data_IF_321851822633
#
_entry.id   IF_321851822633
#
_cell.length_a   1.000
_cell.length_b   1.000
_cell.length_c   1.000
_cell.angle_alpha   90.00
_cell.angle_beta   90.00
_cell.angle_gamma   90.00
#
_symmetry.space_group_name_H-M   'P 1'
#
loop_
_entity.id
_entity.type
_entity.pdbx_description
1 polymer ?
#
# COMPACT_ATOMS: atom_id res chain seq x y z
N UNK A 1 4.07 -6.09 16.06
CA UNK A 1 3.36 -7.27 15.04
C UNK A 1 3.67 -8.36 15.54
N UNK A 2 4.95 -9.23 15.48
CA UNK A 2 5.05 -10.47 15.78
C UNK A 2 4.69 -11.06 17.33
N UNK A 3 4.82 -10.22 18.15
CA UNK A 3 4.10 -10.73 19.81
C UNK A 3 2.55 -10.76 19.34
N UNK A 4 1.94 -9.87 18.28
CA UNK A 4 0.17 -10.26 17.63
C UNK A 4 0.53 -11.26 16.98
N UNK A 5 1.28 -12.16 15.95
CA UNK A 5 1.03 -13.45 15.82
C UNK A 5 1.18 -13.64 16.25
N UNK A 6 2.22 -14.18 17.39
CA UNK A 6 2.49 -15.44 18.26
C UNK A 6 0.80 -15.76 19.11
N UNK A 7 0.31 -14.43 19.72
CA UNK A 7 -0.77 -14.80 20.26
C UNK A 7 -1.58 -15.35 19.26
N UNK A 8 -2.04 -14.71 18.27
CA UNK A 8 -3.09 -15.31 17.14
C UNK A 8 -2.61 -16.34 16.48
N UNK A 9 -1.54 -16.87 16.76
CA UNK A 9 -1.66 -18.62 16.14
C UNK A 9 -1.00 -19.44 17.51
N UNK A 10 -0.95 -18.46 18.21
CA UNK A 10 -0.51 -19.77 19.52
C UNK A 10 0.99 -20.55 19.41
N UNK A 11 2.14 -19.90 18.25
CA UNK A 11 3.17 -20.13 18.29
C UNK A 11 3.54 -19.18 18.95
N UNK A 12 4.43 -20.26 20.07
CA UNK A 12 5.58 -19.40 20.80
C UNK A 12 6.76 -18.56 19.76
N UNK A 13 6.84 -17.74 20.08
CA UNK A 13 7.67 -16.46 19.15
C UNK A 13 9.33 -17.38 19.01
N UNK A 14 9.57 -18.18 19.55
CA UNK A 14 10.46 -18.83 19.46
C UNK A 14 10.77 -20.18 18.32
N UNK A 15 9.27 -20.63 18.35
CA UNK A 15 9.10 -21.47 17.59
C UNK A 15 8.45 -20.75 15.88
N UNK A 16 8.25 -19.71 15.71
CA UNK A 16 8.06 -19.42 14.41
C UNK A 16 9.27 -19.75 13.61
N UNK A 17 8.95 -19.73 12.22
CA UNK A 17 9.86 -19.96 11.33
C UNK A 17 10.54 -18.46 10.92
N UNK A 18 9.97 -17.75 11.10
CA UNK A 18 10.54 -16.65 10.71
C UNK A 18 12.04 -16.40 11.18
N UNK A 19 12.87 -16.14 10.32
CA UNK A 19 14.72 -16.03 10.36
C UNK A 19 14.73 -14.58 10.84
N UNK A 20 15.69 -13.78 11.51
CA UNK A 20 16.54 -12.76 11.75
C UNK A 20 16.49 -12.08 9.98
N UNK A 21 16.85 -13.22 9.65
CA UNK A 21 17.20 -12.17 7.88
C UNK A 21 16.65 -11.65 7.04
N UNK A 22 15.25 -13.39 6.85
CA UNK A 22 13.98 -12.69 6.35
C UNK A 22 13.42 -11.31 6.57
N UNK A 23 13.70 -11.28 8.50
CA UNK A 23 12.54 -9.60 9.00
C UNK A 23 13.63 -8.83 8.28
N UNK A 24 14.80 -8.30 8.72
CA UNK A 24 15.87 -7.49 7.92
C UNK A 24 15.13 -7.78 6.38
N UNK A 25 14.61 -8.43 5.73
CA UNK A 25 14.63 -8.51 4.33
C UNK A 25 13.29 -7.30 3.94
N UNK A 26 12.15 -7.94 4.99
CA UNK A 26 11.17 -7.46 4.53
C UNK A 26 11.19 -5.74 4.94
N UNK A 27 12.19 -5.45 5.68
CA UNK A 27 12.22 -4.03 6.60
C UNK A 27 12.91 -3.24 5.43
N UNK A 28 14.03 -3.71 4.65
CA UNK A 28 14.46 -3.50 3.12
C UNK A 28 13.65 -2.96 2.19
N UNK A 29 12.49 -4.17 1.84
CA UNK A 29 11.15 -4.12 1.03
C UNK A 29 10.51 -3.01 1.06
N UNK A 30 10.47 -2.73 2.24
CA UNK A 30 8.98 -1.09 2.76
C UNK A 30 9.77 -0.26 2.88
N UNK A 31 11.30 -0.25 3.35
CA UNK A 31 12.18 1.26 2.68
C UNK A 31 12.30 1.91 1.54
N UNK A 32 12.54 0.42 0.63
CA UNK A 32 12.36 0.78 -0.94
C UNK A 32 11.39 1.02 -1.60
N UNK A 33 10.07 1.01 -0.96
CA UNK A 33 8.83 0.90 -1.64
C UNK A 33 8.68 0.17 -2.40
N UNK A 34 9.31 -1.06 -2.31
CA UNK A 34 8.80 -2.11 -2.84
C UNK A 34 7.37 -3.27 -2.70
N UNK A 35 6.99 -2.81 -1.23
CA UNK A 35 5.77 -3.34 -0.65
C UNK A 35 5.56 -1.99 0.60
N UNK A 36 4.15 -2.07 0.76
CA UNK A 36 3.62 -1.24 1.50
C UNK A 36 3.54 -1.99 2.81
N UNK A 37 3.38 -1.56 3.80
CA UNK A 37 3.14 -1.52 5.41
C UNK A 37 2.59 -2.48 5.17
N UNK A 38 0.99 -2.36 4.72
CA UNK A 38 -0.30 -3.83 4.74
C UNK A 38 0.31 -4.91 4.21
N UNK A 39 1.65 -4.53 2.68
CA UNK A 39 1.88 -6.15 2.18
C UNK A 39 3.23 -6.82 3.14
N UNK A 40 3.69 -5.87 4.15
CA UNK A 40 4.92 -6.22 5.01
C UNK A 40 4.27 -7.53 6.22
N UNK A 41 2.94 -6.64 6.53
CA UNK A 41 2.21 -7.83 7.54
C UNK A 41 2.04 -8.51 6.92
N UNK A 42 1.14 -8.92 5.61
CA UNK A 42 1.20 -10.24 5.07
C UNK A 42 2.16 -11.33 5.09
N UNK A 43 3.20 -10.64 5.01
CA UNK A 43 4.26 -11.23 4.73
C UNK A 43 5.16 -11.90 5.44
N UNK A 44 5.27 -10.85 6.69
CA UNK A 44 5.47 -11.59 8.23
C UNK A 44 5.14 -12.29 8.41
N UNK A 45 3.30 -12.14 8.63
CA UNK A 45 2.82 -13.45 9.18
C UNK A 45 2.88 -14.89 8.16
N UNK A 46 3.06 -14.88 6.78
CA UNK A 46 3.10 -16.37 5.97
C UNK A 46 4.65 -16.61 6.50
N UNK A 47 6.22 -15.82 6.98
CA UNK A 47 7.17 -16.14 7.28
C UNK A 47 7.20 -16.65 8.59
N UNK A 48 6.32 -16.16 9.16
CA UNK A 48 6.56 -16.50 10.47
C UNK A 48 5.40 -17.92 10.93
N UNK A 49 4.20 -18.29 10.08
CA UNK A 49 3.83 -19.53 10.43
C UNK A 49 4.28 -20.65 9.32
N UNK A 50 4.80 -20.60 8.19
CA UNK A 50 5.26 -21.44 6.90
C UNK A 50 7.09 -21.14 6.60
N UNK A 51 7.05 -19.95 6.89
CA UNK A 51 8.74 -19.98 6.19
C UNK A 51 8.60 -19.26 4.88
N UNK A 52 9.98 -19.52 4.32
CA UNK A 52 9.78 -19.24 3.20
C UNK A 52 10.81 -17.72 2.52
N UNK A 53 11.40 -17.89 1.29
CA UNK A 53 11.94 -16.81 0.77
C UNK A 53 11.68 -15.44 0.42
N UNK A 54 11.66 -13.96 1.45
CA UNK A 54 10.58 -13.18 1.62
C UNK A 54 10.44 -12.54 -0.33
N UNK A 55 11.41 -12.61 -1.27
CA UNK A 55 11.44 -12.21 -2.48
C UNK A 55 10.69 -13.15 -3.52
N UNK A 56 10.56 -14.23 -3.31
CA UNK A 56 9.44 -14.82 -3.87
C UNK A 56 8.17 -15.21 -3.39
N UNK A 57 7.84 -14.53 -1.93
CA UNK A 57 6.73 -14.54 -1.60
C UNK A 57 5.91 -12.99 -1.71
N UNK A 58 6.87 -11.98 -1.56
CA UNK A 58 6.29 -10.52 -3.08
C UNK A 58 5.29 -10.86 -4.34
N UNK A 59 6.47 -11.55 -4.90
CA UNK A 59 6.22 -11.94 -6.08
C UNK A 59 4.31 -13.04 -5.94
N UNK A 60 4.52 -14.06 -5.74
CA UNK A 60 3.53 -15.35 -5.39
C UNK A 60 2.00 -14.71 -5.20
N UNK A 61 2.39 -13.68 -3.53
CA UNK A 61 1.33 -13.19 -3.33
C UNK A 61 0.91 -11.83 -3.49
N UNK A 62 1.50 -11.24 -4.55
CA UNK A 62 1.04 -10.10 -5.37
C UNK A 62 1.01 -8.91 -4.54
N UNK A 63 2.44 -8.72 -3.57
CA UNK A 63 2.41 -7.87 -2.47
C UNK A 63 3.06 -6.39 -2.97
N UNK A 64 3.99 -6.91 -4.48
CA UNK A 64 4.10 -5.44 -4.97
C UNK A 64 3.63 -4.03 -5.04
N UNK A 65 4.02 -2.57 -4.44
CA UNK A 65 3.71 -1.81 -4.98
C UNK A 65 3.36 -1.73 -6.67
N UNK A 66 2.40 -0.99 -6.84
CA UNK A 66 2.38 -0.03 -8.23
C UNK A 66 2.48 1.47 -7.82
N UNK A 67 3.71 1.79 -8.68
CA UNK A 67 4.00 2.89 -9.13
C UNK A 67 4.21 3.55 -10.23
N UNK A 68 3.88 2.68 -11.58
CA UNK A 68 3.62 3.03 -12.41
C UNK A 68 2.19 3.98 -13.05
N UNK A 69 2.51 4.76 -13.14
CA UNK A 69 1.63 6.26 -13.55
C UNK A 69 0.39 5.70 -14.56
N UNK A 70 0.76 5.05 -15.45
CA UNK A 70 -0.23 4.37 -16.75
C UNK A 70 -0.99 3.36 -15.89
N UNK A 71 -0.85 2.75 -14.91
CA UNK A 71 -1.02 1.30 -14.02
C UNK A 71 -2.29 2.38 -13.11
N UNK A 72 -1.82 3.31 -12.73
CA UNK A 72 -2.75 4.13 -11.80
C UNK A 72 -4.10 4.84 -12.04
N UNK A 73 -3.50 5.23 -13.94
CA UNK A 73 -4.65 5.89 -14.27
C UNK A 73 -5.85 6.10 -14.29
N UNK A 74 -6.72 4.77 -14.47
CA UNK A 74 -7.59 4.49 -14.60
C UNK A 74 -8.59 4.66 -13.30
N UNK A 75 -8.01 3.69 -12.01
CA UNK A 75 -8.32 3.96 -11.08
C UNK A 75 -8.27 5.36 -10.07
N UNK A 76 -7.43 6.17 -10.66
CA UNK A 76 -7.18 7.73 -10.32
C UNK A 76 -8.59 8.58 -10.79
N UNK A 77 -8.55 8.58 -12.26
CA UNK A 77 -9.83 9.16 -12.80
C UNK A 77 -11.39 8.64 -12.05
N UNK A 78 -11.33 7.12 -11.84
CA UNK A 78 -12.66 6.60 -11.16
C UNK A 78 -12.80 7.30 -9.90
N UNK A 79 -11.78 7.58 -8.37
CA UNK A 79 -11.88 8.13 -7.59
C UNK A 79 -12.71 9.33 -7.57
N UNK A 80 -11.71 10.43 -8.63
CA UNK A 80 -11.71 11.67 -8.73
C UNK A 80 -13.47 11.55 -9.05
N UNK A 81 -14.13 11.03 -10.00
CA UNK A 81 -15.58 10.94 -10.78
C UNK A 81 -16.35 10.60 -9.83
N UNK A 82 -15.80 9.43 -8.49
CA UNK A 82 -16.84 9.17 -7.47
C UNK A 82 -17.15 9.97 -6.30
N UNK A 83 -15.92 10.58 -6.24
CA UNK A 83 -15.73 11.76 -4.67
C UNK A 83 -16.16 13.12 -5.33
N UNK A 84 -16.47 13.79 -5.97
CA UNK A 84 -16.97 15.08 -6.92
C UNK A 84 -16.19 16.07 -5.79
N UNK A 85 -17.05 15.89 -4.13
CA UNK A 85 -16.85 17.11 -3.44
C UNK A 85 -15.81 17.32 -2.84
N UNK A 86 -14.98 16.43 -2.96
CA UNK A 86 -13.30 16.40 -2.07
C UNK A 86 -12.29 16.83 -3.31
N UNK A 87 -12.93 16.54 -4.61
CA UNK A 87 -12.20 17.26 -5.43
C UNK A 87 -12.56 18.72 -5.74
N UNK A 88 -13.59 19.36 -5.48
CA UNK A 88 -13.92 21.01 -4.86
C UNK A 88 -12.79 21.09 -3.64
N UNK A 89 -13.43 20.33 -2.83
CA UNK A 89 -12.88 21.11 -1.61
C UNK A 89 -11.49 21.22 -1.37
N UNK A 90 -10.40 20.19 -2.61
CA UNK A 90 -9.14 20.07 -2.55
C UNK A 90 -8.66 21.44 -3.53
N UNK A 91 -9.68 21.55 -4.70
CA UNK A 91 -9.24 22.88 -5.09
C UNK A 91 -9.70 24.14 -4.71
N UNK A 92 -10.24 24.59 -3.84
CA UNK A 92 -10.53 25.46 -2.88
C UNK A 92 -9.30 25.45 -1.64
N UNK A 93 -8.11 24.03 -1.71
CA UNK A 93 -6.68 24.40 -0.93
C UNK A 93 -7.29 23.80 0.30
N UNK A 94 -8.31 23.47 0.47
CA UNK A 94 -8.52 22.11 1.65
C UNK A 94 -7.37 20.57 1.78
N UNK A 95 -6.13 20.71 1.75
CA UNK A 95 -5.37 19.51 1.51
C UNK A 95 -6.06 18.23 2.07
N UNK A 96 -6.63 17.92 3.26
CA UNK A 96 -7.20 16.75 3.87
C UNK A 96 -8.08 15.97 3.01
N UNK A 97 -8.80 17.33 1.72
CA UNK A 97 -9.29 16.77 1.16
C UNK A 97 -8.78 15.52 -0.08
N UNK A 98 -7.71 15.77 -0.37
CA UNK A 98 -6.75 15.23 -1.11
C UNK A 98 -5.93 13.73 -0.36
N UNK A 99 -6.47 13.84 1.11
CA UNK A 99 -5.78 12.71 1.69
C UNK A 99 -7.30 11.98 2.02
N UNK A 100 -8.16 12.23 1.76
CA UNK A 100 -9.51 11.26 1.49
C UNK A 100 -9.48 10.81 0.27
N UNK A 101 -9.23 11.29 -0.74
CA UNK A 101 -8.98 10.84 -2.12
C UNK A 101 -8.12 9.90 -2.42
N UNK A 102 -6.77 10.23 -1.58
CA UNK A 102 -5.84 9.13 -1.24
C UNK A 102 -6.22 7.59 -0.85
N UNK A 103 -6.92 7.91 0.32
CA UNK A 103 -7.55 6.75 0.95
C UNK A 103 -8.22 6.02 0.07
N UNK A 104 -9.21 6.60 -0.56
CA UNK A 104 -10.05 5.91 -1.48
C UNK A 104 -9.39 5.03 -2.79
N UNK A 105 -8.09 5.88 -3.28
CA UNK A 105 -7.29 5.35 -4.45
C UNK A 105 -6.60 4.06 -3.82
N UNK A 106 -5.62 4.07 -2.46
CA UNK A 106 -5.48 2.82 -1.34
C UNK A 106 -6.70 1.89 -1.30
N UNK A 107 -8.21 2.17 -1.07
CA UNK A 107 -8.41 0.68 -0.65
C UNK A 107 -8.84 0.37 -2.49
N UNK A 108 -9.23 1.36 -3.17
CA UNK A 108 -9.28 0.63 -4.56
C UNK A 108 -8.32 -0.09 -5.25
N UNK A 109 -7.37 0.06 -5.24
CA UNK A 109 -5.86 -0.61 -5.10
C UNK A 109 -5.85 -1.87 -3.92
N UNK A 110 -6.40 -2.00 -2.79
CA UNK A 110 -6.09 -3.10 -2.06
C UNK A 110 -4.82 -2.95 -1.08
N UNK A 111 -4.18 -1.01 -1.27
CA UNK A 111 -2.91 -0.93 -0.45
C UNK A 111 -1.89 -1.26 -1.14
N UNK A 112 -2.22 -1.99 -2.53
CA UNK A 112 -0.87 -1.79 -3.48
C UNK A 112 -0.25 -0.29 -4.40
N UNK A 113 -1.29 0.90 -4.39
CA UNK A 113 -1.02 1.66 -4.85
C UNK A 113 0.56 2.56 -4.33
N UNK A 114 1.64 2.84 -4.42
CA UNK A 114 2.32 4.07 -3.74
C UNK A 114 1.72 5.18 -3.25
N UNK A 115 1.81 5.35 -1.81
CA UNK A 115 1.23 6.53 -1.83
C UNK A 115 1.66 7.70 -1.94
N UNK A 116 3.00 8.10 -2.55
CA UNK A 116 3.70 9.08 -2.72
C UNK A 116 3.19 9.31 -4.31
N UNK A 117 3.09 8.42 -4.94
CA UNK A 117 3.16 8.31 -6.83
C UNK A 117 1.29 8.71 -6.56
N UNK A 118 0.23 7.68 -5.86
CA UNK A 118 -1.06 8.02 -5.62
C UNK A 118 -1.52 9.78 -5.12
N UNK A 119 -0.60 10.52 -4.36
CA UNK A 119 -0.95 11.98 -4.13
C UNK A 119 -0.26 12.40 -4.86
N UNK A 120 0.58 12.59 -6.06
CA UNK A 120 1.28 13.50 -7.17
C UNK A 120 -0.29 12.83 -7.89
N UNK A 121 -0.72 11.99 -8.29
CA UNK A 121 -1.40 11.86 -9.53
C UNK A 121 -3.04 12.34 -9.17
N UNK A 122 -3.24 11.87 -7.90
CA UNK A 122 -4.37 12.55 -7.86
C UNK A 122 -4.58 13.71 -7.27
N UNK A 123 -3.43 14.61 -7.03
CA UNK A 123 -3.58 16.62 -7.28
C UNK A 123 -3.59 16.89 -8.59
N UNK A 124 -2.49 15.99 -9.27
CA UNK A 124 -2.35 16.77 -10.62
C UNK A 124 -3.90 16.56 -11.72
N UNK A 125 -4.13 15.19 -11.55
CA UNK A 125 -5.85 15.12 -12.01
C UNK A 125 -6.52 15.84 -12.02
N UNK A 126 -7.07 16.16 -10.17
CA UNK A 126 -7.75 17.14 -9.54
C UNK A 126 -7.49 18.49 -9.90
N UNK A 127 -6.38 19.20 -10.32
CA UNK A 127 -6.33 20.15 -10.67
C UNK A 127 -6.66 20.96 -12.15
N UNK A 128 -6.12 19.54 -13.11
CA UNK A 128 -6.29 19.14 -14.24
C UNK A 128 -7.91 20.00 -15.25
N UNK A 129 -8.74 19.72 -14.57
CA UNK A 129 -10.13 19.52 -14.74
C UNK A 129 -11.20 20.28 -15.59
N UNK A 130 -10.19 21.59 -15.34
CA UNK A 130 -10.36 23.15 -15.97
C UNK A 130 -10.23 23.28 -17.38
N UNK A 131 -8.91 22.06 -18.42
CA UNK A 131 -8.69 22.51 -19.45
C UNK A 131 -9.85 22.15 -20.51
N UNK A 132 -10.98 21.51 -20.14
CA UNK A 132 -12.09 21.43 -20.94
C UNK A 132 -13.66 22.06 -21.23
#
# INVERSE_FOLDING_TARGET
>A
ELSRLARESGIDLAQGRLRPQALAEVLTLVDQGTISNKGARILLEHLFREGGEPAELVERLGLAQISGEDALREEVMAVLQDHPQAVEEFRLGKDKALNVLVGQLMKRTRGRANPQVARRLLAQAALQGEEG
#
